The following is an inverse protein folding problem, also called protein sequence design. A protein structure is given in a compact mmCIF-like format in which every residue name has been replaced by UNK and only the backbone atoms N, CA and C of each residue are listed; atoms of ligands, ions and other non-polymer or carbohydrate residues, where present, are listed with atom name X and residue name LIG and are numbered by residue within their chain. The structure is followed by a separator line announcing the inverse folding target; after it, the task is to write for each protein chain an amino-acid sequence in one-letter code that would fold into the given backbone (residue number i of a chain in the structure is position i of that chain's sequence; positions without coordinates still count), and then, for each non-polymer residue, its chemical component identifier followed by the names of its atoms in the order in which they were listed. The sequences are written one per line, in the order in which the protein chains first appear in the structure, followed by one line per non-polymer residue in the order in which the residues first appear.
data_IF_222155585480
#
_entry.id   IF_222155585480
#
_cell.length_a   1.000
_cell.length_b   1.000
_cell.length_c   1.000
_cell.angle_alpha   90.00
_cell.angle_beta   90.00
_cell.angle_gamma   90.00
#
_symmetry.space_group_name_H-M   'P 1'
#
loop_
_entity.id
_entity.type
_entity.pdbx_description
1 polymer ?
#
# COMPACT_ATOMS: atom_id res chain seq x y z
N UNK A 1 -10.49 -21.56 -30.11
CA UNK A 1 -10.59 -20.98 -29.18
C UNK A 1 -12.02 -20.32 -29.60
N UNK A 2 -13.47 -21.18 -29.20
CA UNK A 2 -14.36 -19.88 -29.15
C UNK A 2 -14.89 -19.26 -28.77
N UNK A 3 -14.93 -17.61 -29.40
CA UNK A 3 -15.02 -16.57 -28.81
C UNK A 3 -16.08 -16.55 -27.86
N UNK A 4 -16.92 -17.52 -27.06
CA UNK A 4 -17.94 -17.94 -25.80
C UNK A 4 -16.70 -17.75 -24.72
N UNK A 5 -15.89 -18.51 -24.98
CA UNK A 5 -14.79 -19.63 -23.73
C UNK A 5 -13.76 -17.72 -23.42
N UNK A 6 -13.05 -17.14 -24.22
CA UNK A 6 -12.62 -16.36 -24.14
C UNK A 6 -13.15 -14.90 -23.55
N UNK A 7 -14.98 -14.97 -23.78
CA UNK A 7 -15.25 -13.82 -23.03
C UNK A 7 -15.73 -14.20 -21.70
N UNK A 8 -15.71 -15.55 -21.20
CA UNK A 8 -15.92 -15.87 -20.21
C UNK A 8 -14.86 -15.96 -19.34
N UNK A 9 -13.45 -16.49 -19.60
CA UNK A 9 -12.36 -16.24 -18.69
C UNK A 9 -11.65 -14.75 -18.83
N UNK A 10 -11.97 -13.76 -19.92
CA UNK A 10 -11.98 -12.22 -19.74
C UNK A 10 -12.83 -11.76 -18.15
N UNK A 11 -13.89 -12.40 -18.11
CA UNK A 11 -15.32 -12.15 -16.66
C UNK A 11 -14.18 -12.31 -15.86
N UNK A 12 -13.86 -13.77 -15.85
CA UNK A 12 -13.47 -14.33 -14.63
C UNK A 12 -11.86 -13.76 -14.44
N UNK A 13 -11.31 -13.36 -15.12
CA UNK A 13 -10.13 -13.09 -14.80
C UNK A 13 -10.38 -11.59 -14.10
N UNK A 14 -10.83 -10.27 -14.70
CA UNK A 14 -11.19 -9.12 -14.32
C UNK A 14 -12.43 -9.35 -12.95
N UNK A 15 -12.97 -10.23 -12.69
CA UNK A 15 -13.37 -10.50 -11.62
C UNK A 15 -12.41 -11.01 -10.30
N UNK A 16 -10.99 -11.15 -10.64
CA UNK A 16 -10.67 -11.64 -9.53
C UNK A 16 -9.69 -10.44 -9.63
N UNK A 17 -9.34 -9.19 -10.48
CA UNK A 17 -8.72 -8.46 -10.01
C UNK A 17 -9.01 -7.81 -8.46
N UNK A 18 -10.11 -7.69 -7.92
CA UNK A 18 -10.66 -7.14 -6.76
C UNK A 18 -9.75 -8.32 -6.07
N UNK A 19 -9.66 -9.11 -5.82
CA UNK A 19 -8.84 -9.93 -4.62
C UNK A 19 -7.17 -10.27 -4.56
N UNK A 20 -6.69 -10.07 -5.97
CA UNK A 20 -5.30 -10.16 -6.37
C UNK A 20 -5.25 -8.87 -6.34
N UNK A 21 -5.35 -7.77 -6.71
CA UNK A 21 -4.48 -6.55 -6.74
C UNK A 21 -5.15 -5.71 -5.53
N UNK A 22 -4.72 -5.67 -4.27
CA UNK A 22 -5.14 -5.60 -3.04
C UNK A 22 -4.59 -4.01 -3.01
N UNK A 23 -3.32 -4.16 -3.12
CA UNK A 23 -2.60 -2.25 -3.57
C UNK A 23 -2.79 -1.62 -4.66
N UNK A 24 -2.55 0.14 -4.69
CA UNK A 24 -2.23 0.38 -5.85
C UNK A 24 -1.45 -0.25 -7.34
N UNK A 25 -0.23 -0.19 -6.03
CA UNK A 25 0.79 -0.88 -6.96
C UNK A 25 0.64 -2.38 -8.35
N UNK A 26 -0.19 -2.79 -7.22
CA UNK A 26 -0.77 -3.68 -8.12
C UNK A 26 -1.62 -3.81 -9.26
N UNK A 27 -2.54 -3.24 -8.89
CA UNK A 27 -3.37 -2.41 -9.66
C UNK A 27 -2.77 -1.82 -10.78
N UNK A 28 -1.46 -0.99 -10.77
CA UNK A 28 -0.87 -0.05 -11.35
C UNK A 28 0.07 -1.00 -12.50
N UNK A 29 0.53 -2.09 -11.55
CA UNK A 29 1.15 -3.37 -12.87
C UNK A 29 0.14 -3.54 -13.60
N UNK A 30 -1.10 -4.19 -13.08
CA UNK A 30 -2.09 -4.98 -13.74
C UNK A 30 -2.21 -4.21 -15.02
N UNK A 31 -2.16 -2.98 -14.76
CA UNK A 31 -2.87 -2.17 -16.10
C UNK A 31 -1.76 -1.98 -16.91
N UNK A 32 -0.52 -2.05 -16.28
CA UNK A 32 0.45 -1.83 -17.51
C UNK A 32 0.57 -3.09 -18.06
N UNK A 33 0.98 -4.44 -17.40
CA UNK A 33 0.67 -5.52 -18.28
C UNK A 33 -0.43 -5.90 -19.38
N UNK A 34 -1.76 -5.56 -18.75
CA UNK A 34 -2.93 -5.37 -19.90
C UNK A 34 -2.20 -4.60 -21.32
N UNK A 35 -1.85 -3.25 -20.66
CA UNK A 35 -0.84 -2.69 -22.11
C UNK A 35 -0.48 -2.51 -22.82
N UNK A 36 1.01 -3.32 -21.90
CA UNK A 36 1.57 -4.75 -23.20
C UNK A 36 1.10 -5.70 -24.07
N UNK A 37 0.30 -6.65 -23.28
CA UNK A 37 -0.64 -7.56 -23.83
C UNK A 37 -1.50 -6.82 -24.85
N UNK A 38 -1.99 -5.79 -24.71
CA UNK A 38 -3.24 -5.30 -25.68
C UNK A 38 -2.06 -4.91 -26.83
N UNK A 39 -1.31 -4.67 -26.96
CA UNK A 39 -0.37 -4.33 -27.80
C UNK A 39 0.21 -5.51 -28.73
N UNK A 40 0.75 -6.24 -28.06
CA UNK A 40 0.84 -7.60 -28.87
C UNK A 40 0.04 -8.52 -29.47
N UNK A 41 -1.01 -8.55 -28.89
CA UNK A 41 -2.05 -9.45 -29.42
C UNK A 41 -2.59 -9.17 -30.40
N UNK A 42 -2.47 -8.16 -31.36
CA UNK A 42 -3.16 -8.06 -32.70
C UNK A 42 -4.46 -7.34 -32.91
N UNK A 43 -5.12 -7.97 -32.20
CA UNK A 43 -6.65 -8.17 -32.18
C UNK A 43 -7.19 -6.75 -32.75
N UNK A 44 -6.99 -5.57 -32.24
CA UNK A 44 -7.14 -4.19 -32.69
C UNK A 44 -5.31 -3.93 -33.41
N UNK A 45 -5.52 -2.89 -34.75
CA UNK A 45 -4.48 -1.82 -34.51
C UNK A 45 -4.85 -0.70 -33.40
N UNK A 46 -3.62 -0.40 -32.91
CA UNK A 46 -3.34 0.89 -32.10
C UNK A 46 -4.56 0.72 -30.74
N UNK A 47 -4.49 -0.86 -30.18
CA UNK A 47 -5.11 -0.80 -28.63
C UNK A 47 -4.43 -0.55 -27.61
N UNK A 48 -4.94 0.63 -26.86
CA UNK A 48 -4.62 0.81 -25.50
C UNK A 48 -5.18 0.04 -24.44
N UNK A 49 -5.49 -0.81 -24.53
CA UNK A 49 -6.51 -2.24 -23.63
C UNK A 49 -7.27 -1.43 -22.91
N UNK A 50 -7.54 -0.10 -23.34
CA UNK A 50 -9.17 0.12 -22.72
C UNK A 50 -10.74 0.12 -23.21
N UNK A 51 -11.12 -1.21 -22.74
CA UNK A 51 -12.11 -1.76 -22.91
C UNK A 51 -13.17 -1.59 -21.65
N UNK A 52 -14.47 -1.25 -22.09
CA UNK A 52 -15.51 -1.07 -21.29
C UNK A 52 -15.66 -2.06 -19.89
N UNK A 53 -15.19 -2.90 -20.01
CA UNK A 53 -15.11 -4.18 -18.81
C UNK A 53 -14.18 -3.51 -17.77
N UNK A 54 -12.84 -3.82 -18.76
CA UNK A 54 -11.63 -3.03 -18.02
C UNK A 54 -11.96 -1.81 -16.98
N UNK A 55 -12.28 -0.52 -17.80
CA UNK A 55 -12.63 0.56 -16.97
C UNK A 55 -14.12 0.46 -15.89
N UNK A 56 -15.01 -0.55 -15.91
CA UNK A 56 -15.36 -0.81 -15.45
C UNK A 56 -15.10 -1.42 -13.91
N UNK A 57 -14.06 -2.37 -14.46
CA UNK A 57 -13.69 -2.99 -13.01
C UNK A 57 -12.24 -1.79 -12.22
N UNK A 58 -11.92 -1.24 -12.97
CA UNK A 58 -10.67 0.16 -12.43
C UNK A 58 -12.01 1.00 -11.35
N UNK A 59 -12.45 1.01 -11.94
CA UNK A 59 -14.05 2.10 -11.46
C UNK A 59 -14.70 1.38 -10.43
N UNK A 60 -15.18 0.20 -9.72
CA UNK A 60 -15.46 -0.72 -9.04
C UNK A 60 -14.09 -0.97 -8.34
N UNK A 61 -13.10 -0.51 -8.02
CA UNK A 61 -12.15 -1.24 -7.34
C UNK A 61 -11.70 -0.07 -5.97
N UNK A 62 -12.07 1.14 -7.09
CA UNK A 62 -12.09 2.57 -5.83
C UNK A 62 -13.11 3.19 -5.38
N UNK A 63 -14.32 2.00 -5.68
CA UNK A 63 -16.05 2.47 -4.99
C UNK A 63 -15.84 1.36 -4.01
N UNK A 64 -15.09 0.37 -4.06
CA UNK A 64 -14.99 -0.92 -2.85
C UNK A 64 -14.16 -0.52 -2.23
N UNK A 65 -13.56 -0.17 -1.61
CA UNK A 65 -12.50 1.15 -0.67
C UNK A 65 -13.66 2.10 0.11
N UNK A 66 -13.55 1.78 1.70
CA UNK A 66 -14.38 2.97 2.56
C UNK A 66 -13.43 4.43 2.18
N UNK A 67 -14.16 5.40 2.33
CA UNK A 67 -13.33 6.77 2.58
C UNK A 67 -12.09 6.83 2.99
N UNK A 68 -12.07 6.88 4.44
CA UNK A 68 -10.62 7.06 4.88
C UNK A 68 -9.91 5.85 4.41
N UNK A 69 -10.10 4.21 3.69
CA UNK A 69 -9.15 3.80 3.48
C UNK A 69 -8.58 3.60 2.02
N UNK A 70 -9.75 4.78 1.14
CA UNK A 70 -9.48 4.88 0.19
C UNK A 70 -8.37 6.45 -0.02
N UNK A 71 -8.57 7.50 1.00
CA UNK A 71 -7.69 8.36 1.06
C UNK A 71 -6.51 8.28 1.88
N UNK A 72 -6.31 7.23 2.21
CA UNK A 72 -4.79 6.39 2.95
C UNK A 72 -4.34 5.79 1.55
N UNK A 73 -4.78 5.19 0.85
CA UNK A 73 -4.14 4.72 -0.32
C UNK A 73 -3.92 5.86 -1.08
N UNK A 74 -4.62 6.74 -1.68
CA UNK A 74 -4.37 7.51 -2.33
C UNK A 74 -2.93 8.63 -2.07
N UNK A 75 -3.02 8.56 -0.82
CA UNK A 75 -1.98 9.84 -0.22
C UNK A 75 -0.59 8.86 -0.25
N UNK A 76 -0.63 7.49 0.18
CA UNK A 76 0.45 6.66 0.36
C UNK A 76 1.17 6.26 -1.19
N UNK A 77 0.16 5.85 -1.93
CA UNK A 77 0.44 5.54 -3.14
C UNK A 77 0.71 6.32 -4.40
N UNK A 78 0.88 7.55 -4.08
CA UNK A 78 0.25 8.82 -5.20
C UNK A 78 0.84 8.53 -6.89
N UNK A 79 1.97 7.32 -7.17
CA UNK A 79 2.33 7.14 -8.35
C UNK A 79 3.20 6.02 -7.95
N UNK A 80 3.01 4.80 -9.09
CA UNK A 80 3.55 3.47 -9.26
C UNK A 80 3.88 3.44 -10.64
N UNK A 81 4.61 2.36 -11.00
CA UNK A 81 4.33 1.59 -12.11
C UNK A 81 4.38 2.68 -13.29
N UNK A 82 4.74 3.91 -13.11
CA UNK A 82 4.50 5.00 -14.52
C UNK A 82 3.01 5.49 -14.51
N UNK A 83 2.11 5.33 -13.60
CA UNK A 83 0.75 5.59 -13.11
C UNK A 83 0.90 6.15 -11.93
N UNK A 84 0.15 7.51 -12.15
CA UNK A 84 -1.26 8.07 -10.90
C UNK A 84 -1.94 7.70 -10.79
N UNK A 85 -2.74 8.26 -9.59
CA UNK A 85 -4.43 8.03 -9.46
C UNK A 85 -5.57 8.55 -10.75
N UNK A 86 -4.57 10.03 -10.97
CA UNK A 86 -5.38 10.84 -11.78
C UNK A 86 -5.41 10.04 -13.19
N UNK A 87 -4.31 9.55 -13.57
CA UNK A 87 -4.17 8.97 -15.05
C UNK A 87 -5.19 7.99 -14.94
N UNK A 88 -5.58 6.92 -14.21
CA UNK A 88 -6.67 5.95 -14.14
C UNK A 88 -7.66 6.78 -14.01
N UNK A 89 -8.36 7.53 -13.20
CA UNK A 89 -9.59 8.24 -13.19
C UNK A 89 -9.74 8.80 -14.33
N UNK A 90 -8.95 9.30 -15.04
CA UNK A 90 -9.02 9.97 -16.74
C UNK A 90 -9.23 8.82 -17.86
N UNK A 91 -9.05 7.90 -17.72
CA UNK A 91 -8.69 6.97 -18.56
C UNK A 91 -9.88 5.64 -18.07
N UNK A 92 -10.36 5.79 -17.27
CA UNK A 92 -12.27 4.85 -16.83
C UNK A 92 -13.17 5.60 -17.01
N UNK A 93 -12.59 6.98 -16.99
CA UNK A 93 -14.08 7.89 -16.59
C UNK A 93 -14.98 7.65 -15.08
N UNK A 94 -14.21 7.65 -14.39
CA UNK A 94 -14.09 7.91 -12.90
C UNK A 94 -15.84 8.56 -12.36
N UNK A 95 -16.84 7.98 -12.54
CA UNK A 95 -18.19 8.16 -11.96
C UNK A 95 -19.04 7.21 -11.08
N UNK A 96 -19.90 7.34 -10.06
CA UNK A 96 -20.50 7.07 -9.47
C UNK A 96 -21.23 5.83 -11.01
N UNK A 97 -21.56 4.63 -10.42
CA UNK A 97 -22.46 4.33 -11.11
C UNK A 97 -23.76 4.12 -10.68
N UNK A 98 -25.38 4.60 -11.58
CA UNK A 98 -26.49 4.35 -11.46
C UNK A 98 -26.33 2.54 -10.90
N UNK A 99 -25.87 1.86 -11.22
CA UNK A 99 -26.30 0.16 -10.66
C UNK A 99 -25.61 -0.07 -9.52
N UNK A 100 -24.83 1.18 -8.83
CA UNK A 100 -24.93 1.05 -7.12
C UNK A 100 -25.73 0.76 -6.71
N UNK A 101 -25.46 -0.44 -5.33
CA UNK A 101 -27.27 -0.12 -4.43
C UNK A 101 -27.46 0.46 -3.77
N UNK A 102 -28.51 1.26 -3.34
CA UNK A 102 -29.32 2.13 -2.41
C UNK A 102 -28.33 2.21 -1.24
N UNK A 103 -27.39 0.83 -0.79
CA UNK A 103 -27.00 0.55 0.18
C UNK A 103 -25.18 1.04 -0.08
N UNK A 104 -25.06 0.88 -1.04
CA UNK A 104 -23.40 1.56 -1.26
C UNK A 104 -22.94 2.40 -0.70
N UNK A 105 -21.79 2.20 -0.18
CA UNK A 105 -20.65 3.07 0.76
C UNK A 105 -21.34 5.02 -0.12
N UNK A 106 -20.79 4.59 -1.27
CA UNK A 106 -20.82 5.85 -1.96
C UNK A 106 -21.86 6.90 -1.53
N UNK A 107 -22.86 6.28 -1.54
CA UNK A 107 -24.53 7.20 -1.30
C UNK A 107 -24.18 7.96 0.34
N UNK A 108 -23.67 6.46 1.22
CA UNK A 108 -23.67 7.50 2.52
C UNK A 108 -22.60 8.69 2.84
N UNK A 109 -21.27 8.39 2.32
CA UNK A 109 -20.35 9.11 2.36
C UNK A 109 -19.79 10.19 1.40
N UNK A 110 -20.76 10.77 0.09
CA UNK A 110 -20.83 11.15 -0.94
C UNK A 110 -19.72 12.40 -0.76
N UNK A 111 -20.09 13.52 0.00
CA UNK A 111 -19.22 14.50 0.87
C UNK A 111 -17.59 14.21 0.34
N UNK A 112 -17.14 12.84 1.37
CA UNK A 112 -16.01 12.92 1.45
C UNK A 112 -15.68 12.02 0.37
N UNK A 113 -16.24 10.93 -0.72
CA UNK A 113 -15.81 11.07 -2.06
C UNK A 113 -15.61 12.10 -2.78
N UNK A 114 -15.91 13.28 -3.08
CA UNK A 114 -15.97 14.26 -3.76
C UNK A 114 -14.90 15.24 -3.29
N UNK A 115 -14.36 14.97 -2.24
CA UNK A 115 -13.35 15.86 -1.50
C UNK A 115 -12.13 15.02 -1.40
N UNK A 116 -12.02 13.46 -1.42
CA UNK A 116 -11.00 12.86 -2.11
C UNK A 116 -10.82 12.59 -3.60
N UNK A 117 -11.77 12.75 -4.63
CA UNK A 117 -11.28 13.01 -5.73
C UNK A 117 -11.43 14.55 -6.48
N UNK A 118 -11.41 15.47 -5.60
CA UNK A 118 -10.94 17.24 -5.95
C UNK A 118 -9.72 17.16 -5.45
N UNK A 119 -9.22 16.71 -4.44
CA UNK A 119 -7.72 15.77 -4.15
C UNK A 119 -6.97 15.55 -5.65
N UNK A 120 -7.23 14.60 -5.70
CA UNK A 120 -6.59 13.69 -7.00
C UNK A 120 -6.52 14.59 -8.15
N UNK A 121 -7.73 15.28 -8.48
CA UNK A 121 -7.79 16.26 -9.58
C UNK A 121 -7.00 17.51 -9.86
N UNK A 122 -6.24 17.75 -8.62
CA UNK A 122 -5.80 19.37 -8.10
C UNK A 122 -4.04 18.81 -8.01
N UNK A 123 -3.72 17.45 -7.92
CA UNK A 123 -2.30 17.49 -7.55
C UNK A 123 -1.26 17.55 -9.07
N UNK A 124 -1.93 18.90 -9.74
CA UNK A 124 -1.15 18.66 -11.43
C UNK A 124 0.15 19.88 -11.39
N UNK A 125 -0.28 20.83 -10.11
CA UNK A 125 0.79 21.78 -10.05
C UNK A 125 2.36 21.87 -10.49
N UNK A 126 2.71 21.02 -11.38
CA UNK A 126 4.50 20.59 -11.82
C UNK A 126 3.82 20.40 -13.58
N UNK A 127 3.66 21.47 -14.07
CA UNK A 127 3.73 21.62 -15.45
C UNK A 127 2.75 21.73 -16.26
N UNK A 128 2.41 23.45 -16.18
CA UNK A 128 1.11 23.89 -17.10
C UNK A 128 2.62 24.80 -18.25
N UNK A 129 2.37 24.31 -19.73
CA UNK A 129 2.12 25.11 -20.32
C UNK A 129 0.78 25.52 -20.99
N UNK A 130 0.12 26.56 -21.19
CA UNK A 130 -1.06 27.33 -21.28
C UNK A 130 -2.14 26.58 -22.23
N UNK A 131 -3.25 25.95 -22.05
CA UNK A 131 -4.05 25.78 -23.17
C UNK A 131 -5.45 25.47 -23.14
N UNK A 132 -6.66 26.51 -22.46
CA UNK A 132 -7.82 25.72 -23.27
C UNK A 132 -8.73 25.68 -22.45
N UNK A 133 -9.74 26.68 -21.29
CA UNK A 133 -11.37 26.46 -21.10
C UNK A 133 -11.65 25.79 -22.53
N UNK A 134 -12.59 24.52 -21.99
CA UNK A 134 -13.47 23.62 -22.73
C UNK A 134 -15.10 23.82 -22.39
N UNK A 135 -15.99 24.45 -22.39
CA UNK A 135 -17.40 24.72 -22.35
C UNK A 135 -18.18 23.77 -22.18
N UNK A 136 -18.75 23.14 -21.21
CA UNK A 136 -19.84 22.38 -20.96
C UNK A 136 -20.84 22.15 -22.08
N UNK A 137 -20.63 20.98 -22.47
CA UNK A 137 -21.70 20.71 -23.37
C UNK A 137 -23.35 19.72 -22.43
N UNK A 138 -24.49 19.99 -22.52
CA UNK A 138 -24.78 19.19 -22.41
C UNK A 138 -25.42 18.01 -23.27
N UNK A 139 -25.39 16.75 -23.19
CA UNK A 139 -25.99 16.07 -24.27
C UNK A 139 -27.41 15.57 -23.59
N UNK A 140 -28.00 15.72 -24.32
CA UNK A 140 -29.72 14.82 -24.94
C UNK A 140 -28.95 13.39 -25.30
N UNK A 141 -29.35 12.73 -24.79
CA UNK A 141 -29.52 10.70 -24.89
C UNK A 141 -30.32 10.92 -26.45
N UNK A 142 -30.12 10.11 -27.35
CA UNK A 142 -30.87 9.48 -28.46
C UNK A 142 -30.95 7.75 -28.05
N UNK A 143 -31.83 7.37 -27.93
CA UNK A 143 -32.11 5.58 -27.58
C UNK A 143 -31.49 4.87 -28.98
N UNK A 144 -30.53 4.17 -28.36
CA UNK A 144 -30.04 3.50 -29.60
C UNK A 144 -30.51 1.46 -28.67
N UNK A 145 -31.15 1.10 -28.73
CA UNK A 145 -31.00 -0.26 -28.43
C UNK A 145 -29.74 -0.95 -29.20
N UNK A 146 -29.10 -1.55 -28.34
CA UNK A 146 -27.73 -2.52 -29.01
C UNK A 146 -27.88 -3.70 -29.22
N UNK A 147 -28.13 -4.77 -30.34
CA UNK A 147 -27.92 -5.92 -30.60
C UNK A 147 -26.72 -6.12 -30.52
N UNK A 148 -26.62 -7.22 -29.68
CA UNK A 148 -24.93 -8.56 -29.03
C UNK A 148 -26.28 -8.97 -28.52
N UNK A 149 -25.39 -10.37 -28.58
CA UNK A 149 -26.22 -11.63 -28.08
C UNK A 149 -25.70 -11.73 -26.44
N UNK A 150 -26.79 -11.90 -25.94
CA UNK A 150 -26.35 -12.72 -24.49
C UNK A 150 -25.99 -13.19 -24.46
N UNK A 151 -24.57 -13.54 -23.52
CA UNK A 151 -24.47 -14.88 -23.41
C UNK A 151 -25.14 -15.25 -22.17
N UNK A 152 -24.64 -16.98 -22.14
CA UNK A 152 -25.59 -17.96 -21.80
C UNK A 152 -25.41 -17.34 -20.21
N UNK A 153 -26.59 -17.47 -19.14
CA UNK A 153 -26.62 -17.34 -17.62
C UNK A 153 -25.96 -18.25 -17.11
N UNK A 154 -26.07 -19.69 -17.38
CA UNK A 154 -25.91 -20.57 -16.55
C UNK A 154 -24.18 -20.79 -16.63
N UNK A 155 -23.66 -20.95 -17.95
CA UNK A 155 -21.91 -20.92 -17.93
C UNK A 155 -21.80 -19.82 -16.94
N UNK A 156 -22.22 -18.60 -17.25
CA UNK A 156 -21.32 -17.46 -16.49
C UNK A 156 -21.56 -17.85 -14.66
N UNK A 157 -22.81 -18.35 -14.58
CA UNK A 157 -23.13 -18.61 -12.95
C UNK A 157 -22.25 -19.74 -12.42
N UNK A 158 -22.06 -20.81 -13.25
CA UNK A 158 -21.25 -21.80 -13.27
C UNK A 158 -19.71 -21.81 -13.35
N UNK A 159 -19.34 -20.60 -13.98
CA UNK A 159 -17.85 -20.13 -13.48
C UNK A 159 -17.87 -19.39 -12.25
N UNK A 160 -18.73 -18.30 -12.30
CA UNK A 160 -19.00 -17.42 -10.34
C UNK A 160 -18.99 -18.40 -9.50
N UNK A 161 -19.80 -19.73 -9.14
CA UNK A 161 -20.16 -20.75 -8.44
C UNK A 161 -18.65 -21.55 -8.07
N UNK A 162 -18.11 -21.78 -9.07
CA UNK A 162 -16.98 -22.32 -8.89
C UNK A 162 -15.63 -21.62 -8.03
N UNK A 163 -15.28 -19.82 -8.86
CA UNK A 163 -14.74 -19.12 -8.09
C UNK A 163 -15.00 -18.94 -6.55
N UNK A 164 -15.89 -18.96 -6.29
CA UNK A 164 -16.53 -18.74 -4.90
C UNK A 164 -16.65 -19.95 -4.30
N UNK A 165 -16.43 -21.57 -4.72
CA UNK A 165 -15.99 -22.55 -3.82
C UNK A 165 -14.49 -22.20 -3.85
N UNK A 166 -13.50 -22.50 -5.16
CA UNK A 166 -11.90 -21.90 -4.59
C UNK A 166 -11.88 -20.63 -4.10
N UNK A 167 -12.89 -19.92 -3.36
CA UNK A 167 -12.47 -18.37 -2.48
C UNK A 167 -12.71 -18.81 -1.31
N UNK A 168 -13.60 -20.02 -1.01
CA UNK A 168 -13.83 -20.32 -0.05
C UNK A 168 -12.63 -21.33 1.16
N UNK A 169 -12.14 -22.26 0.19
CA UNK A 169 -11.55 -23.27 0.33
C UNK A 169 -9.89 -22.02 0.84
N UNK A 170 -10.12 -21.01 0.50
CA UNK A 170 -8.52 -20.18 0.08
C UNK A 170 -9.03 -18.94 1.14
N UNK A 171 -10.39 -18.83 1.69
CA UNK A 171 -10.39 -18.05 3.03
C UNK A 171 -10.00 -18.42 4.19
N UNK A 172 -10.50 -20.04 4.21
CA UNK A 172 -10.04 -20.98 5.24
C UNK A 172 -8.72 -21.09 5.01
N UNK A 173 -7.97 -20.89 4.06
CA UNK A 173 -6.45 -20.77 4.20
C UNK A 173 -5.79 -19.32 4.55
N UNK A 174 -6.62 -18.43 4.46
CA UNK A 174 -6.23 -16.68 4.35
C UNK A 174 -7.05 -16.50 6.06
N UNK A 175 -6.69 -16.77 7.46
CA UNK A 175 -7.61 -16.39 8.23
C UNK A 175 -6.10 -15.61 8.94
N UNK A 176 -5.05 -15.54 8.31
CA UNK A 176 -3.97 -14.82 8.35
C UNK A 176 -3.88 -13.47 7.64
N UNK A 177 -4.70 -12.50 7.41
CA UNK A 177 -4.79 -11.32 7.45
C UNK A 177 -6.05 -10.26 7.85
N UNK A 178 -6.43 -9.87 9.09
CA UNK A 178 -7.22 -9.58 9.18
C UNK A 178 -7.44 -7.52 8.14
N UNK A 179 -8.50 -7.74 7.45
CA UNK A 179 -8.58 -6.81 6.79
C UNK A 179 -8.83 -5.47 7.36
N UNK A 180 -8.22 -4.37 7.39
CA UNK A 180 -8.07 -3.06 7.50
C UNK A 180 -9.30 -2.49 7.41
N UNK A 181 -10.46 -3.33 7.30
CA UNK A 181 -11.80 -3.08 7.15
C UNK A 181 -13.18 -2.20 8.50
N UNK A 182 -12.42 -2.62 10.00
CA UNK A 182 -12.65 -1.84 10.71
C UNK A 182 -11.81 -0.63 11.67
N UNK A 183 -11.11 -0.39 11.55
CA UNK A 183 -9.94 0.35 12.13
C UNK A 183 -9.73 2.10 11.98
N UNK A 184 -10.83 3.10 11.10
CA UNK A 184 -10.98 4.07 11.31
C UNK A 184 -12.41 4.74 12.41
N UNK A 185 -11.51 5.62 13.23
CA UNK A 185 -12.52 6.47 14.21
C UNK A 185 -13.76 6.85 13.35
N UNK A 186 -15.15 6.47 14.08
CA UNK A 186 -16.01 7.39 13.27
C UNK A 186 -16.25 8.49 13.76
N UNK A 187 -15.12 9.52 14.84
CA UNK A 187 -15.13 10.90 14.69
C UNK A 187 -13.99 11.50 13.69
N UNK A 188 -13.32 10.70 13.12
CA UNK A 188 -12.49 11.26 12.01
C UNK A 188 -12.72 10.88 10.49
N UNK A 189 -13.33 12.40 9.35
CA UNK A 189 -13.47 11.53 7.94
C UNK A 189 -12.48 11.84 7.56
N UNK A 190 -12.96 11.19 6.32
CA UNK A 190 -11.99 11.24 5.44
C UNK A 190 -10.82 12.61 4.95
N UNK A 191 -11.87 13.38 4.84
CA UNK A 191 -11.71 14.93 4.60
C UNK A 191 -10.78 15.37 5.67
N UNK A 192 -10.86 15.18 6.96
CA UNK A 192 -9.78 15.61 7.69
C UNK A 192 -8.40 14.80 7.58
N UNK A 193 -8.83 13.75 7.54
CA UNK A 193 -7.10 13.03 6.82
C UNK A 193 -6.73 13.83 5.59
N UNK A 194 -7.30 13.98 4.31
CA UNK A 194 -6.89 14.07 3.22
C UNK A 194 -6.57 15.95 3.66
N UNK A 195 -6.95 16.60 4.54
CA UNK A 195 -6.57 17.93 4.73
C UNK A 195 -5.19 18.41 5.68
N UNK A 196 -5.21 17.06 6.80
CA UNK A 196 -3.93 16.47 7.01
C UNK A 196 -2.91 16.37 6.27
N UNK A 197 -3.25 15.46 5.25
CA UNK A 197 -2.22 15.60 4.91
C UNK A 197 -1.75 16.74 3.49
N UNK A 198 -2.39 17.51 2.85
CA UNK A 198 -2.13 18.57 2.34
C UNK A 198 -1.28 19.69 3.41
N UNK A 199 -1.85 19.63 4.57
CA UNK A 199 -0.79 20.56 5.26
C UNK A 199 0.53 20.40 5.71
N UNK A 200 0.57 18.89 6.23
CA UNK A 200 2.18 18.23 6.25
C UNK A 200 2.95 18.14 5.01
N UNK A 201 2.17 18.53 3.90
CA UNK A 201 2.62 18.42 2.23
C UNK A 201 3.90 20.31 2.21
N UNK A 202 2.56 21.48 2.51
CA UNK A 202 2.93 22.35 3.13
C UNK A 202 3.51 23.40 4.34
N UNK A 203 3.92 22.63 5.10
CA UNK A 203 4.86 22.60 6.31
C UNK A 203 6.15 23.07 5.68
N UNK A 204 6.71 24.37 6.77
CA UNK A 204 7.65 24.56 6.62
C UNK A 204 8.91 23.27 7.20
N UNK A 205 10.27 23.50 6.89
CA UNK A 205 11.27 22.34 8.33
C UNK A 205 11.36 23.36 9.54
N UNK A 206 10.76 24.56 9.86
CA UNK A 206 11.18 24.63 10.97
C UNK A 206 9.67 24.79 11.93
N UNK A 207 8.70 23.93 11.31
CA UNK A 207 7.45 23.69 12.13
C UNK A 207 7.30 21.90 12.49
N UNK A 208 8.73 21.64 12.85
CA UNK A 208 8.61 20.39 12.95
C UNK A 208 7.91 19.32 14.45
N UNK A 209 7.47 20.05 15.13
CA UNK A 209 6.47 19.54 16.23
C UNK A 209 5.07 19.49 15.33
N UNK A 210 4.97 19.89 14.69
CA UNK A 210 3.77 20.13 13.73
C UNK A 210 3.19 18.49 13.03
N UNK A 211 4.68 18.63 12.22
CA UNK A 211 4.49 17.59 11.44
C UNK A 211 4.62 16.23 12.17
N UNK A 212 5.32 16.17 13.28
CA UNK A 212 5.42 15.00 14.49
C UNK A 212 3.99 14.76 14.70
N UNK A 213 3.47 15.39 15.45
CA UNK A 213 2.02 15.82 15.38
C UNK A 213 1.11 14.96 14.40
N UNK A 214 1.17 16.08 13.39
CA UNK A 214 0.10 15.14 12.27
C UNK A 214 0.27 13.74 11.89
N UNK A 215 1.81 12.75 11.92
CA UNK A 215 2.25 11.91 11.57
C UNK A 215 2.02 11.11 12.80
N UNK A 216 1.47 11.37 14.40
CA UNK A 216 1.40 10.49 15.51
C UNK A 216 -0.13 10.51 15.16
N UNK A 217 -0.88 11.42 14.84
CA UNK A 217 -1.97 12.09 14.97
C UNK A 217 -3.26 11.12 13.64
N UNK A 218 -2.52 11.46 12.85
CA UNK A 218 -3.06 10.32 11.58
C UNK A 218 -2.45 9.32 10.80
N UNK A 219 -1.68 8.61 11.76
CA UNK A 219 -0.79 7.49 11.38
C UNK A 219 -0.02 7.65 9.84
N UNK A 220 0.51 8.47 9.66
CA UNK A 220 1.19 8.88 8.01
C UNK A 220 2.27 8.04 8.05
N UNK A 221 2.50 7.06 7.14
CA UNK A 221 3.61 6.32 6.73
C UNK A 221 4.52 7.42 5.91
N UNK A 222 6.19 6.75 5.55
CA UNK A 222 7.30 7.73 5.02
C UNK A 222 6.77 8.43 3.40
N UNK A 223 6.32 7.36 2.71
CA UNK A 223 5.67 7.77 1.68
C UNK A 223 5.35 8.75 1.62
N UNK A 224 4.01 9.56 3.11
CA UNK A 224 3.50 10.84 2.81
C UNK A 224 4.18 11.48 3.70
N UNK A 225 5.23 11.08 4.21
CA UNK A 225 6.04 12.62 4.51
C UNK A 225 6.78 13.05 3.58
N UNK A 226 6.92 14.12 3.66
CA UNK A 226 8.32 15.26 2.80
C UNK A 226 9.16 15.00 3.08
N UNK A 227 10.07 14.86 2.04
CA UNK A 227 11.55 14.95 2.07
C UNK A 227 12.37 15.73 3.02
N UNK A 228 11.93 17.07 2.94
CA UNK A 228 12.56 17.93 4.08
C UNK A 228 12.65 17.45 5.91
N UNK A 229 11.71 16.51 5.79
CA UNK A 229 11.47 15.68 7.15
C UNK A 229 11.62 14.75 7.20
N UNK A 230 12.20 13.89 6.55
CA UNK A 230 13.32 12.44 6.45
C UNK A 230 14.57 12.58 7.06
N UNK A 231 15.08 13.86 7.25
CA UNK A 231 16.39 14.25 7.74
C UNK A 231 15.88 14.47 9.20
N UNK A 232 15.48 14.35 9.69
CA UNK A 232 15.23 14.60 11.68
C UNK A 232 14.72 13.60 12.53
N UNK A 233 15.54 12.78 12.89
CA UNK A 233 15.09 11.80 13.94
C UNK A 233 14.24 11.33 14.82
N UNK A 234 13.67 12.49 15.19
CA UNK A 234 12.05 12.87 15.71
C UNK A 234 10.70 12.49 14.42
N UNK A 235 11.22 12.84 13.58
CA UNK A 235 10.13 11.96 12.29
C UNK A 235 10.45 10.39 12.47
N UNK A 236 11.41 10.41 11.83
CA UNK A 236 11.98 8.73 12.04
C UNK A 236 11.27 8.16 13.43
N UNK A 237 11.26 8.44 14.93
CA UNK A 237 11.02 7.84 16.18
C UNK A 237 9.54 8.03 16.26
N UNK A 238 8.81 9.42 15.41
CA UNK A 238 7.15 9.18 15.01
C UNK A 238 6.95 8.42 14.29
N UNK A 239 7.20 8.35 13.43
CA UNK A 239 6.61 6.92 12.21
C UNK A 239 7.14 5.19 12.34
N UNK A 240 8.34 5.27 13.66
CA UNK A 240 8.26 3.77 14.32
C UNK A 240 6.88 3.33 14.99
N UNK A 241 5.90 4.28 15.60
CA UNK A 241 4.75 3.69 16.11
C UNK A 241 4.40 2.88 15.49
N UNK A 242 3.82 2.52 14.32
CA UNK A 242 2.89 2.01 12.97
C UNK A 242 3.78 2.00 12.14
N UNK A 243 5.11 2.24 12.11
CA UNK A 243 5.50 1.12 10.81
C UNK A 243 5.45 -0.30 11.12
N UNK A 244 5.44 -1.19 9.95
CA UNK A 244 5.72 -2.64 9.61
C UNK A 244 7.33 -3.02 10.16
N UNK A 245 7.31 -4.04 10.05
CA UNK A 245 8.28 -4.65 9.98
C UNK A 245 9.17 -5.04 9.21
N UNK A 246 8.45 -5.17 7.86
CA UNK A 246 9.12 -4.78 6.33
C UNK A 246 9.43 -3.37 5.98
N UNK A 247 8.73 -2.11 6.70
CA UNK A 247 9.08 -1.10 6.51
C UNK A 247 10.23 -0.70 6.81
N UNK A 248 10.25 -0.95 8.84
CA UNK A 248 11.50 -0.95 9.09
C UNK A 248 12.96 -1.76 9.06
N UNK A 249 13.07 -2.55 8.47
CA UNK A 249 14.09 -3.56 7.70
C UNK A 249 14.50 -3.02 6.29
N UNK A 250 13.88 -1.82 5.26
CA UNK A 250 13.95 -0.96 4.31
C UNK A 250 14.71 0.00 4.62
N UNK A 251 14.56 0.42 5.83
CA UNK A 251 15.07 2.07 6.43
C UNK A 251 16.06 1.92 7.54
N UNK A 252 16.04 1.42 7.71
CA UNK A 252 17.37 0.98 9.37
C UNK A 252 18.46 1.57 8.57
N UNK A 253 19.11 1.67 7.83
CA UNK A 253 20.37 2.28 6.86
C UNK A 253 20.11 3.93 7.30
N UNK A 254 18.53 4.33 6.73
CA UNK A 254 18.27 5.39 7.05
C UNK A 254 17.94 6.29 8.44
N UNK A 255 17.15 4.93 9.48
CA UNK A 255 17.56 5.61 10.80
C UNK A 255 18.63 5.42 11.34
N UNK A 256 19.64 4.26 11.24
CA UNK A 256 21.12 4.78 11.63
C UNK A 256 21.75 5.98 11.37
N UNK A 257 21.63 6.24 9.72
CA UNK A 257 22.64 7.62 9.20
C UNK A 257 21.60 8.79 9.74
N UNK A 258 20.49 8.86 10.80
CA UNK A 258 20.25 10.02 11.30
C UNK A 258 20.64 9.83 12.61
N UNK A 259 20.74 9.24 13.25
CA UNK A 259 21.53 8.89 14.67
C UNK A 259 20.21 8.97 15.62
N UNK A 260 18.93 8.19 14.87
CA UNK A 260 18.19 7.74 15.26
C UNK A 260 18.52 6.84 16.60
N UNK A 261 19.48 5.51 16.11
CA UNK A 261 19.81 4.87 17.37
C UNK A 261 21.27 5.23 18.13
N UNK A 262 21.38 6.09 18.00
CA UNK A 262 22.79 6.64 18.89
C UNK A 262 21.71 6.74 20.62
N UNK A 263 22.86 6.18 21.26
CA UNK A 263 22.34 6.39 23.09
C UNK A 263 23.20 7.86 22.82
N UNK A 264 22.73 8.99 22.97
CA UNK A 264 22.74 10.27 23.75
C UNK A 264 21.83 10.17 24.73
N UNK A 265 22.29 10.89 26.20
CA UNK A 265 21.29 10.96 27.21
C UNK A 265 20.64 10.88 27.77
N UNK A 266 19.42 11.20 26.44
CA UNK A 266 18.16 11.26 26.23
C UNK A 266 17.31 10.68 25.62
N UNK A 267 16.83 9.52 25.64
CA UNK A 267 15.73 8.52 24.60
C UNK A 267 14.74 9.89 24.15
N UNK A 268 14.82 9.75 22.83
CA UNK A 268 13.69 10.02 22.12
C UNK A 268 12.58 9.77 22.09
N UNK A 269 11.88 9.06 22.16
CA UNK A 269 11.06 8.49 22.64
C UNK A 269 10.28 9.08 23.90
N UNK A 270 10.68 9.45 25.07
CA UNK A 270 10.37 10.43 25.82
C UNK A 270 9.92 11.64 25.42
N UNK A 271 10.36 12.18 24.44
CA UNK A 271 9.64 13.40 24.19
C UNK A 271 8.66 13.05 23.24
N UNK A 272 9.01 12.10 22.29
CA UNK A 272 7.76 11.72 21.48
C UNK A 272 6.39 11.59 22.48
N UNK A 273 7.27 10.72 23.43
CA UNK A 273 5.59 10.49 24.54
C UNK A 273 4.86 11.82 25.65
N UNK A 274 5.51 12.83 25.25
CA UNK A 274 5.16 14.56 25.21
C UNK A 274 4.31 14.69 24.35
N UNK A 275 4.53 14.71 23.07
CA UNK A 275 3.93 15.27 22.26
C UNK A 275 2.78 14.45 21.92
N UNK A 276 2.98 12.45 22.07
CA UNK A 276 1.39 12.10 22.08
C UNK A 276 0.41 12.37 23.55
N UNK A 277 0.90 12.73 24.46
CA UNK A 277 0.21 12.70 24.93
C UNK A 277 -0.82 14.29 25.26
N UNK A 278 -0.24 15.14 24.53
CA UNK A 278 -1.57 16.47 23.96
C UNK A 278 -2.12 16.06 22.85
N UNK A 279 -2.33 14.91 21.70
CA UNK A 279 -2.89 14.71 21.08
C UNK A 279 -4.53 13.93 21.50
N UNK A 280 -5.35 14.80 21.31
CA UNK A 280 -6.79 14.32 22.03
C UNK A 280 -7.74 13.22 20.64
N UNK A 281 -7.03 13.32 19.72
CA UNK A 281 -7.77 12.28 18.88
C UNK A 281 -7.20 11.80 17.91
N UNK A 282 -7.26 10.18 17.83
CA UNK A 282 -6.48 9.56 16.43
C UNK A 282 -7.22 9.24 15.15
N UNK A 283 -6.75 9.25 14.01
CA UNK A 283 -7.33 8.66 12.80
C UNK A 283 -7.79 7.27 12.82
N UNK A 284 -6.74 6.48 13.52
CA UNK A 284 -6.97 5.16 13.78
C UNK A 284 -7.35 5.23 15.04
N UNK A 285 -8.40 4.20 15.35
CA UNK A 285 -9.15 3.74 16.84
C UNK A 285 -8.48 2.40 16.98
N UNK A 286 -7.24 1.73 16.58
CA UNK A 286 -7.03 0.58 16.90
C UNK A 286 -5.69 0.88 17.91
N UNK A 287 -5.79 -0.17 18.57
CA UNK A 287 -4.72 -1.02 19.76
C UNK A 287 -3.37 -0.99 18.56
N UNK A 288 -3.06 -1.04 17.10
CA UNK A 288 -1.85 -1.39 17.02
C UNK A 288 -1.16 -0.38 16.57
N UNK A 289 -0.35 0.07 17.84
CA UNK A 289 1.09 0.26 17.97
C UNK A 289 1.72 -0.73 18.42
N UNK A 290 2.67 -0.31 17.64
CA UNK A 290 4.27 -1.50 18.09
C UNK A 290 4.95 -1.03 19.10
N UNK A 291 4.88 0.57 18.96
CA UNK A 291 5.54 1.01 20.00
C UNK A 291 4.90 1.55 20.96
N UNK A 292 5.61 1.20 22.38
CA UNK A 292 5.48 1.89 23.39
C UNK A 292 6.55 2.55 23.69
N UNK A 293 6.17 3.93 23.25
CA UNK A 293 7.31 5.04 24.15
C UNK A 293 7.59 5.57 24.88
N UNK A 294 7.04 4.81 25.88
CA UNK A 294 7.43 4.98 27.81
C UNK A 294 8.22 3.97 28.04
N UNK A 295 8.25 2.57 27.56
CA UNK A 295 9.12 1.32 27.71
C UNK A 295 10.30 1.03 26.89
N UNK A 296 10.24 1.08 25.27
CA UNK A 296 10.85 1.18 24.91
C UNK A 296 12.26 2.44 24.56
N UNK A 297 13.39 1.78 23.90
CA UNK A 297 14.17 2.72 22.93
C UNK A 297 13.98 1.91 21.87
N UNK A 298 14.54 3.18 21.00
CA UNK A 298 14.65 2.77 19.44
C UNK A 298 15.02 1.61 18.89
N UNK A 299 15.59 1.49 19.49
CA UNK A 299 16.79 -0.07 19.67
C UNK A 299 16.14 -1.33 20.45
N UNK A 300 16.07 -0.95 21.44
CA UNK A 300 14.82 -1.96 21.71
C UNK A 300 13.85 -2.54 20.98
N UNK A 301 12.89 -1.22 21.15
CA UNK A 301 11.77 -1.54 20.23
C UNK A 301 12.46 -2.73 18.65
N UNK A 302 13.23 -2.37 18.11
CA UNK A 302 13.96 -2.53 16.44
C UNK A 302 13.68 -4.75 17.17
N UNK A 303 14.74 -4.61 18.42
CA UNK A 303 15.39 -5.98 19.05
C UNK A 303 14.00 -6.66 19.12
N UNK A 304 12.95 -6.27 19.74
CA UNK A 304 11.92 -6.83 20.52
C UNK A 304 11.07 -7.65 19.28
N UNK A 305 11.05 -6.60 18.81
CA UNK A 305 10.08 -6.74 16.95
C UNK A 305 10.62 -7.78 16.29
N UNK A 306 12.07 -8.07 16.03
CA UNK A 306 12.78 -9.10 15.39
C UNK A 306 13.11 -10.44 16.57
N UNK A 307 12.50 -10.51 17.33
CA UNK A 307 12.62 -11.66 18.28
C UNK A 307 11.22 -12.43 18.58
N UNK A 308 10.46 -11.15 18.10
CA UNK A 308 8.84 -12.05 18.07
C UNK A 308 8.40 -12.97 17.24
N UNK A 309 9.21 -14.09 17.56
CA UNK A 309 8.85 -15.12 16.39
C UNK A 309 7.00 -15.53 16.38
N UNK A 310 5.92 -15.32 16.85
CA UNK A 310 4.35 -15.78 16.61
C UNK A 310 4.60 -14.06 15.54
N UNK A 311 4.54 -12.95 16.18
CA UNK A 311 4.38 -11.84 14.77
C UNK A 311 5.01 -12.15 13.69
N UNK A 312 6.29 -12.50 13.45
CA UNK A 312 7.09 -12.88 12.60
C UNK A 312 6.23 -13.85 11.14
N UNK A 313 5.79 -15.23 12.07
CA UNK A 313 5.32 -16.34 11.26
C UNK A 313 3.80 -15.48 10.92
N UNK A 314 2.88 -14.88 12.33
CA UNK A 314 1.41 -14.55 11.46
C UNK A 314 1.76 -13.73 10.20
N UNK A 315 2.69 -13.05 10.42
CA UNK A 315 3.00 -11.76 9.08
C UNK A 315 3.60 -12.32 7.86
N UNK A 316 3.92 -14.03 7.81
CA UNK A 316 4.34 -14.68 6.81
C UNK A 316 5.96 -14.32 6.34
N UNK A 317 6.82 -13.94 7.12
CA UNK A 317 8.28 -12.76 7.08
C UNK A 317 8.86 -14.36 6.05
N UNK A 318 9.55 -13.77 5.16
CA UNK A 318 10.10 -14.78 4.13
C UNK A 318 11.89 -14.47 4.69
N UNK A 319 12.41 -15.37 5.38
CA UNK A 319 13.89 -15.36 6.09
C UNK A 319 14.85 -14.68 4.58
N UNK A 320 14.88 -14.96 3.48
CA UNK A 320 15.77 -13.73 2.38
C UNK A 320 15.09 -12.31 2.25
N UNK A 321 14.30 -11.92 3.16
CA UNK A 321 14.07 -10.35 3.15
C UNK A 321 15.04 -9.81 4.31
N UNK A 322 14.87 -10.90 5.78
CA UNK A 322 16.15 -10.55 6.87
C UNK A 322 17.63 -10.45 6.39
N UNK A 323 17.92 -11.50 5.42
CA UNK A 323 18.70 -11.98 4.77
C UNK A 323 19.46 -10.61 4.49
N UNK A 324 18.80 -10.33 2.81
CA UNK A 324 19.16 -9.28 2.45
C UNK A 324 18.97 -7.79 3.35
N UNK A 325 18.33 -7.56 4.07
CA UNK A 325 18.53 -6.18 5.12
C UNK A 325 19.26 -6.76 6.37
N UNK A 326 19.73 -7.82 6.42
CA UNK A 326 21.18 -7.88 7.55
C UNK A 326 22.23 -7.29 6.71
N UNK A 327 22.66 -8.20 4.99
CA UNK A 327 23.56 -8.10 4.50
C UNK A 327 23.69 -6.47 3.92
N UNK A 328 22.20 -6.00 3.86
CA UNK A 328 22.80 -4.34 3.52
C UNK A 328 23.12 -3.58 4.62
N UNK A 329 22.20 -3.04 5.54
CA UNK A 329 22.89 -3.29 7.13
C UNK A 329 24.49 -3.02 7.54
N UNK A 330 24.50 -4.16 7.67
CA UNK A 330 26.07 -4.73 8.12
C UNK A 330 27.05 -3.90 7.12
N UNK A 331 26.96 -3.50 5.85
CA UNK A 331 27.92 -2.77 4.73
C UNK A 331 28.32 -1.11 5.20
N UNK A 332 27.21 -1.03 6.14
CA UNK A 332 27.11 0.56 6.97
C UNK A 332 27.80 1.66 5.36
N UNK A 333 27.42 1.29 4.80
CA UNK A 333 26.95 1.98 3.58
C UNK A 333 26.20 2.03 2.24
N UNK A 334 25.58 3.09 1.59
CA UNK A 334 24.77 2.76 0.63
C UNK A 334 25.22 3.26 -0.44
N UNK A 335 25.67 2.97 -1.61
CA UNK A 335 26.09 3.75 -2.76
C UNK A 335 25.15 4.18 -3.50
N UNK A 336 24.11 3.74 -3.73
CA UNK A 336 22.64 4.85 -4.72
C UNK A 336 22.98 6.13 -4.14
N UNK A 337 22.74 6.31 -2.87
CA UNK A 337 22.31 7.59 -1.94
C UNK A 337 23.15 8.34 -1.20
N UNK A 338 24.96 7.67 -1.43
CA UNK A 338 25.60 7.92 -0.90
C UNK A 338 25.64 7.98 0.64
N UNK A 339 25.55 7.65 1.28
CA UNK A 339 24.88 7.64 2.96
C UNK A 339 25.59 6.43 4.22
N UNK A 340 25.94 7.05 4.39
CA UNK A 340 27.12 5.80 5.64
C UNK A 340 26.41 6.40 6.97
N UNK A 341 26.57 4.95 7.77
CA UNK A 341 26.36 5.06 9.00
C UNK A 341 27.07 4.22 9.92
N UNK A 342 26.74 3.87 10.97
CA UNK A 342 27.58 2.77 11.90
C UNK A 342 26.16 1.92 12.06
N UNK A 343 26.51 0.65 11.90
CA UNK A 343 26.30 -0.97 12.18
C UNK A 343 26.03 -0.74 13.43
N UNK A 344 24.36 -1.37 14.09
CA UNK A 344 24.88 -1.41 15.57
C UNK A 344 24.30 -3.37 15.72
N UNK A 345 25.61 -3.26 16.90
CA UNK A 345 26.03 -4.87 17.03
C UNK A 345 24.83 -5.23 17.90
N UNK A 346 23.34 -4.96 18.38
CA UNK A 346 22.30 -5.67 19.29
C UNK A 346 21.28 -5.88 17.81
N UNK A 347 21.24 -4.94 17.25
CA UNK A 347 20.50 -4.93 15.81
C UNK A 347 20.90 -6.17 14.93
N UNK A 348 22.58 -6.32 15.07
CA UNK A 348 23.09 -6.77 13.96
C UNK A 348 22.82 -8.67 14.56
N UNK A 349 23.03 -8.48 15.74
CA UNK A 349 22.20 -10.23 16.57
C UNK A 349 21.22 -10.28 16.15
N UNK A 350 20.00 -9.33 16.20
CA UNK A 350 18.56 -9.54 16.07
C UNK A 350 18.06 -10.01 14.78
N UNK A 351 18.97 -9.50 14.06
CA UNK A 351 18.61 -9.63 12.13
C UNK A 351 19.32 -11.25 12.32
N UNK A 352 20.23 -11.49 12.49
CA UNK A 352 20.82 -13.38 12.48
C UNK A 352 19.89 -13.95 13.80
N UNK A 353 18.92 -14.01 14.72
CA UNK A 353 18.40 -14.73 15.28
C UNK A 353 17.02 -14.60 14.69
N UNK A 354 16.22 -13.36 14.19
CA UNK A 354 15.48 -13.53 13.31
C UNK A 354 15.37 -14.70 12.53
N UNK A 355 16.25 -14.87 11.25
CA UNK A 355 16.94 -15.57 10.14
C UNK A 355 16.42 -16.58 10.70
N UNK A 356 16.82 -17.40 11.38
CA UNK A 356 17.06 -18.35 12.36
C UNK A 356 15.29 -18.99 12.58
N UNK A 357 15.12 -17.97 13.24
CA UNK A 357 13.32 -17.94 13.71
C UNK A 357 12.82 -18.07 12.55
N UNK A 358 12.50 -17.52 11.84
CA UNK A 358 11.98 -17.22 10.34
C UNK A 358 11.91 -18.86 9.80
N UNK A 359 13.56 -19.38 9.79
CA UNK A 359 13.77 -21.17 9.30
C UNK A 359 13.36 -22.42 10.29
N UNK A 360 13.39 -22.00 11.54
CA UNK A 360 12.76 -22.98 12.30
C UNK A 360 11.64 -23.79 12.42
N UNK A 361 10.35 -22.81 11.83
CA UNK A 361 8.53 -22.80 11.60
C UNK A 361 8.76 -24.30 10.46
N UNK A 362 9.72 -24.80 9.56
CA UNK A 362 9.89 -25.62 8.36
C UNK A 362 9.86 -27.12 9.57
N UNK A 363 8.68 -27.96 9.84
CA UNK A 363 9.00 -28.88 10.45
C UNK A 363 10.37 -30.38 9.82
N UNK A 364 10.95 -30.28 10.97
CA UNK A 364 11.80 -31.53 10.16
C UNK A 364 11.38 -32.50 10.35
N UNK A 365 12.21 -33.24 8.56
CA UNK A 365 12.08 -34.53 8.01
C UNK A 365 12.64 -35.95 8.68
N UNK A 366 13.14 -35.99 9.17
CA UNK A 366 14.30 -37.08 9.76
C UNK A 366 14.94 -37.58 9.08
N UNK A 367 15.05 -36.35 7.88
CA UNK A 367 15.71 -37.47 6.68
C UNK A 367 17.42 -37.35 6.66
N UNK A 368 18.29 -38.31 5.58
CA UNK A 368 19.60 -37.73 5.92
C UNK A 368 19.53 -36.97 4.12
N UNK A 369 20.55 -35.97 4.54
CA UNK A 369 20.28 -34.95 3.32
C UNK A 369 21.99 -34.84 2.65
N UNK A 370 22.00 -34.86 2.13
CA UNK A 370 23.57 -34.33 0.83
C UNK A 370 23.26 -33.28 0.19
N UNK A 371 23.67 -31.66 0.87
CA UNK A 371 23.67 -30.63 0.80
C UNK A 371 24.96 -30.17 -0.39
N UNK A 372 24.79 -29.88 -1.67
CA UNK A 372 25.99 -29.42 -1.97
C UNK A 372 25.61 -28.33 -2.98
N UNK A 373 26.13 -27.27 -2.70
CA UNK A 373 26.65 -25.72 -3.25
C UNK A 373 27.48 -26.18 -4.19
N UNK A 374 27.05 -25.54 -5.22
CA UNK A 374 27.45 -25.27 -6.47
C UNK A 374 28.53 -23.81 -6.29
N UNK A 375 30.24 -23.65 -6.02
CA UNK A 375 30.99 -22.67 -5.97
C UNK A 375 31.40 -22.38 -7.51
N UNK A 376 31.10 -22.62 -8.54
CA UNK A 376 31.10 -22.61 -10.27
C UNK A 376 30.98 -21.19 -10.30
N UNK A 377 31.89 -19.93 -11.05
CA UNK A 377 31.90 -18.98 -11.23
C UNK A 377 30.69 -18.51 -12.12
N UNK A 378 29.70 -18.96 -12.46
CA UNK A 378 28.31 -18.64 -12.69
C UNK A 378 27.56 -18.50 -11.37
N UNK A 379 28.39 -18.93 -10.61
CA UNK A 379 27.22 -18.32 -9.31
C UNK A 379 27.72 -16.93 -8.51
N UNK A 380 28.91 -16.60 -9.05
CA UNK A 380 29.22 -15.03 -8.56
C UNK A 380 28.28 -13.90 -8.96
#
# INVERSE_FOLDING_TARGET
MEKSYQGCLQKAALFAVHKVCVTPTHLFTFIDYCKVVSKESGLKKDSNGWGRALRATVVKWYYNHTPNRLAFIITKYRYRESYSHRDLFCLCHIHPKRSFSSEHNYWQHQKEYDDIFKHIARNHKGNEKEGKERKRRQELLPDKQSKRGRLDPEETEQVRKNLEELNLERSEEKEASKDFVGLANPFVDATAYINAFNRLQELASANLEEAITLILQYGFEKEQVPQKFLSFKEVWGALLRRMSLSAILKNMDKMSSVDLFEEQDANIFDYLSGVLSNISSFFYDDYENYTDFTNDDPVSLIVRRLNDIEKLRQERFHPLAILSAKTSYEHGYEMKRKRIWKPIKSIQRALDSAFYNCINVIGVTHRRYLIAVDISDSMD
#
